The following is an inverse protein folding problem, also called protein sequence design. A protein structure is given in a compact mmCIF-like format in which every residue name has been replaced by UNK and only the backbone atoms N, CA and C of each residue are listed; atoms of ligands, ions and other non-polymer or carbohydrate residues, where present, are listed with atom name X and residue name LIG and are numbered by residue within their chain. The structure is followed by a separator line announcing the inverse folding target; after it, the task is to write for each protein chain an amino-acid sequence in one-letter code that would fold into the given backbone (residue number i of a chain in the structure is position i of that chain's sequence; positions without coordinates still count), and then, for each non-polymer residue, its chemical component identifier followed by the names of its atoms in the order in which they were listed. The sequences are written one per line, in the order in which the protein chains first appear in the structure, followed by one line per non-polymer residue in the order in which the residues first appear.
data_IF_017630133357
#
_entry.id   IF_017630133357
#
_cell.length_a   1.000
_cell.length_b   1.000
_cell.length_c   1.000
_cell.angle_alpha   90.00
_cell.angle_beta   90.00
_cell.angle_gamma   90.00
#
_symmetry.space_group_name_H-M   'P 1'
#
loop_
_entity.id
_entity.type
_entity.pdbx_description
1 polymer ?
#
# COMPACT_ATOMS: atom_id res chain seq x y z
N UNK A 1 -16.87 -7.24 68.95
CA UNK A 1 -15.96 -8.27 69.73
C UNK A 1 -14.67 -8.27 68.48
N UNK A 2 -13.70 -7.34 68.45
CA UNK A 2 -12.51 -7.80 69.23
C UNK A 2 -11.71 -8.70 68.80
N UNK A 3 -10.61 -8.99 68.85
CA UNK A 3 -9.06 -8.22 68.48
C UNK A 3 -8.28 -9.32 67.92
N UNK A 4 -6.92 -9.24 67.94
CA UNK A 4 -6.24 -10.27 67.75
C UNK A 4 -5.28 -10.33 65.71
N UNK A 5 -4.61 -9.47 65.49
CA UNK A 5 -3.81 -9.24 65.99
C UNK A 5 -2.45 -9.90 66.03
N UNK A 6 -1.76 -10.54 64.87
CA UNK A 6 -0.41 -11.44 64.51
C UNK A 6 0.44 -10.57 64.14
N UNK A 7 1.54 -9.52 64.82
CA UNK A 7 2.77 -9.40 64.64
C UNK A 7 4.01 -11.06 64.38
N UNK A 8 4.08 -10.39 63.61
CA UNK A 8 6.10 -10.90 63.35
C UNK A 8 7.07 -10.58 62.47
N UNK A 9 8.53 -10.22 62.64
CA UNK A 9 9.23 -9.53 62.56
C UNK A 9 9.40 -8.55 61.29
N UNK A 10 9.65 -7.26 61.34
CA UNK A 10 11.06 -6.54 60.46
C UNK A 10 12.17 -7.04 60.38
N UNK A 11 12.88 -7.51 59.20
CA UNK A 11 14.13 -7.81 58.85
C UNK A 11 14.36 -6.44 58.33
N UNK A 12 15.27 -5.52 58.81
CA UNK A 12 15.92 -4.40 57.84
C UNK A 12 17.32 -4.42 57.81
N UNK A 13 17.13 -4.72 55.99
CA UNK A 13 18.59 -4.96 55.44
C UNK A 13 18.94 -3.21 54.83
N UNK A 14 20.06 -3.24 55.34
CA UNK A 14 20.62 -1.43 55.08
C UNK A 14 21.37 -2.21 54.50
N UNK A 15 21.52 -1.65 53.02
CA UNK A 15 22.09 -1.51 52.15
C UNK A 15 22.77 -0.14 51.62
N UNK A 16 24.01 0.01 52.26
CA UNK A 16 24.66 1.37 51.58
C UNK A 16 25.26 1.27 50.45
N UNK A 17 25.24 2.01 49.30
CA UNK A 17 25.86 1.71 47.72
C UNK A 17 25.31 2.41 47.20
N UNK A 18 26.53 3.58 46.78
CA UNK A 18 26.57 4.57 45.52
C UNK A 18 25.60 5.33 45.18
N UNK A 19 25.39 6.66 45.72
CA UNK A 19 24.94 7.49 44.73
C UNK A 19 25.53 7.92 44.06
N UNK A 20 25.60 7.36 42.75
CA UNK A 20 25.89 7.84 41.63
C UNK A 20 24.93 9.04 40.96
N UNK A 21 25.32 10.42 40.68
CA UNK A 21 24.82 11.12 40.68
C UNK A 21 24.03 11.11 39.38
N UNK A 22 22.80 10.92 39.13
CA UNK A 22 21.92 11.62 38.13
C UNK A 22 22.09 12.62 37.82
N UNK A 23 23.19 13.52 36.94
CA UNK A 23 23.24 14.80 36.24
C UNK A 23 22.05 14.93 35.96
N UNK A 24 21.32 15.60 35.78
CA UNK A 24 19.69 15.88 34.96
C UNK A 24 20.40 17.08 34.01
N UNK A 25 20.71 16.37 32.92
CA UNK A 25 21.34 16.61 31.79
C UNK A 25 20.18 17.20 31.32
N UNK A 26 19.89 18.65 31.38
CA UNK A 26 18.95 19.38 30.36
C UNK A 26 18.60 18.54 29.21
N UNK A 27 17.09 18.21 29.31
CA UNK A 27 16.54 17.85 27.70
C UNK A 27 16.63 18.78 26.56
N UNK A 28 17.72 18.95 25.90
CA UNK A 28 17.46 20.20 24.66
C UNK A 28 16.22 20.30 24.22
N UNK A 29 16.57 21.49 23.49
CA UNK A 29 15.44 21.70 22.73
C UNK A 29 14.90 21.00 22.21
N UNK A 30 13.58 20.54 22.01
CA UNK A 30 13.07 20.02 20.68
C UNK A 30 13.61 20.98 19.72
N UNK A 31 14.14 20.36 18.53
CA UNK A 31 14.60 20.41 17.49
C UNK A 31 13.60 20.31 16.41
N UNK A 32 12.93 21.23 15.96
CA UNK A 32 11.94 21.12 15.05
C UNK A 32 12.20 20.14 14.23
N UNK A 33 11.22 19.22 13.46
CA UNK A 33 11.56 18.25 12.49
C UNK A 33 11.90 19.13 11.07
N UNK A 34 13.19 18.11 10.28
CA UNK A 34 13.43 19.02 9.50
C UNK A 34 12.18 18.50 8.40
N UNK A 35 11.63 19.69 8.14
CA UNK A 35 10.40 18.90 6.88
C UNK A 35 11.09 19.51 5.90
N UNK A 36 10.61 18.74 4.76
CA UNK A 36 10.49 19.17 3.69
C UNK A 36 9.46 19.68 2.70
N UNK A 37 8.86 20.72 2.18
CA UNK A 37 8.03 21.80 1.80
C UNK A 37 8.00 21.38 0.13
N UNK A 38 6.68 21.29 -0.35
CA UNK A 38 6.09 21.33 -1.90
C UNK A 38 4.90 22.37 -2.05
N UNK A 39 5.16 22.98 -2.52
CA UNK A 39 3.82 24.14 -3.48
C UNK A 39 2.72 23.19 -3.43
N UNK A 40 2.00 23.87 -3.76
CA UNK A 40 0.33 22.95 -4.61
C UNK A 40 0.35 22.82 -5.65
N UNK A 41 0.92 23.87 -6.35
CA UNK A 41 0.97 23.59 -7.69
C UNK A 41 2.49 22.93 -8.19
N UNK A 42 3.38 22.42 -7.70
CA UNK A 42 4.41 21.38 -7.87
C UNK A 42 3.86 20.16 -7.61
N UNK A 43 2.83 20.10 -6.58
CA UNK A 43 2.58 18.69 -6.11
C UNK A 43 1.58 18.67 -7.49
N UNK A 44 0.73 18.77 -7.14
CA UNK A 44 -0.66 18.71 -8.52
C UNK A 44 0.21 18.74 -10.06
N UNK A 45 1.55 18.95 -10.40
CA UNK A 45 2.15 19.11 -11.69
C UNK A 45 2.37 17.41 -11.41
N UNK A 46 3.54 17.57 -10.41
CA UNK A 46 3.86 15.53 -9.90
C UNK A 46 2.94 14.55 -10.53
N UNK A 47 1.88 15.02 -9.42
CA UNK A 47 1.10 14.11 -9.56
C UNK A 47 0.23 13.89 -10.83
N UNK A 48 0.14 14.69 -11.59
CA UNK A 48 -0.64 14.61 -13.25
C UNK A 48 0.51 13.76 -13.92
N UNK A 49 2.15 14.08 -13.86
CA UNK A 49 2.99 13.67 -14.26
C UNK A 49 2.90 12.04 -13.73
N UNK A 50 2.85 11.51 -12.84
CA UNK A 50 2.73 10.47 -12.36
C UNK A 50 1.89 9.26 -12.71
N UNK A 51 0.13 9.88 -13.08
CA UNK A 51 -0.83 9.33 -13.83
C UNK A 51 -0.50 9.14 -15.86
N UNK A 52 0.31 10.33 -15.75
CA UNK A 52 0.49 9.93 -16.99
C UNK A 52 1.47 9.26 -17.84
N UNK A 53 2.61 8.99 -16.50
CA UNK A 53 3.89 8.46 -16.88
C UNK A 53 3.34 6.87 -16.91
N UNK A 54 2.57 6.42 -15.70
CA UNK A 54 2.02 5.28 -15.50
C UNK A 54 1.26 4.83 -17.07
N UNK A 55 0.30 5.60 -17.52
CA UNK A 55 -0.15 5.77 -18.66
C UNK A 55 0.35 5.70 -20.37
N UNK A 56 1.51 6.34 -20.14
CA UNK A 56 2.80 5.70 -21.04
C UNK A 56 3.08 4.75 -20.95
N UNK A 57 3.78 3.94 -20.18
CA UNK A 57 4.12 3.18 -19.55
C UNK A 57 3.73 1.99 -20.09
N UNK A 58 2.35 1.88 -19.88
CA UNK A 58 1.08 0.62 -19.63
C UNK A 58 1.11 0.92 -21.62
N UNK A 59 1.01 1.94 -22.23
CA UNK A 59 0.38 2.14 -23.91
C UNK A 59 1.28 1.85 -24.61
N UNK A 60 2.91 1.71 -24.06
CA UNK A 60 3.86 1.81 -25.21
C UNK A 60 4.65 0.19 -24.79
N UNK A 61 4.31 -0.76 -23.63
CA UNK A 61 4.61 -2.06 -23.40
C UNK A 61 3.38 -2.75 -23.84
N UNK A 62 2.66 -2.52 -23.74
CA UNK A 62 0.77 -3.48 -23.97
C UNK A 62 1.26 -4.00 -25.64
N UNK A 63 1.84 -3.48 -26.74
CA UNK A 63 2.27 -4.49 -27.83
C UNK A 63 3.28 -5.39 -28.16
N UNK A 64 3.86 -5.06 -26.60
CA UNK A 64 5.28 -6.33 -26.73
C UNK A 64 4.51 -7.64 -25.61
N UNK A 65 3.76 -7.51 -24.76
CA UNK A 65 3.03 -8.61 -23.68
C UNK A 65 2.68 -9.84 -24.28
N UNK A 66 3.89 -10.66 -23.71
CA UNK A 66 4.16 -12.17 -23.87
C UNK A 66 4.77 -12.17 -25.39
N UNK A 67 5.28 -11.47 -25.82
CA UNK A 67 6.24 -11.48 -27.05
C UNK A 67 7.80 -11.83 -27.06
N UNK A 68 8.22 -11.61 -26.31
CA UNK A 68 9.27 -11.84 -25.52
C UNK A 68 9.73 -12.08 -24.46
N UNK A 69 9.45 -13.18 -24.05
CA UNK A 69 9.60 -14.14 -22.53
C UNK A 69 11.17 -14.66 -22.28
N UNK A 70 11.53 -14.32 -21.79
CA UNK A 70 13.05 -14.69 -21.27
C UNK A 70 14.48 -14.42 -22.43
N UNK A 71 14.02 -12.93 -22.96
CA UNK A 71 14.83 -12.12 -23.97
C UNK A 71 14.74 -10.85 -23.59
N UNK A 72 15.82 -10.01 -24.11
CA UNK A 72 15.89 -8.37 -24.50
C UNK A 72 15.02 -8.22 -25.57
N UNK A 73 13.89 -7.63 -25.74
CA UNK A 73 13.61 -7.08 -27.11
C UNK A 73 14.70 -6.44 -27.94
N UNK A 74 14.56 -6.92 -28.88
CA UNK A 74 16.04 -6.24 -30.00
C UNK A 74 15.24 -4.94 -30.42
N UNK A 75 16.23 -3.84 -29.89
CA UNK A 75 15.92 -2.27 -30.26
C UNK A 75 15.25 -2.02 -31.66
N UNK A 76 15.60 -2.82 -32.76
CA UNK A 76 14.59 -2.85 -34.37
C UNK A 76 13.28 -2.99 -33.60
N UNK A 77 12.89 -4.21 -33.00
CA UNK A 77 11.86 -4.77 -32.59
C UNK A 77 10.82 -3.69 -31.69
N UNK A 78 11.60 -2.94 -30.65
CA UNK A 78 10.90 -1.59 -29.90
C UNK A 78 10.14 -1.18 -30.74
N UNK A 79 8.34 -0.93 -30.00
CA UNK A 79 7.56 -0.21 -30.59
C UNK A 79 7.69 1.23 -30.28
N UNK A 80 7.76 1.80 -32.16
CA UNK A 80 7.56 3.64 -32.11
C UNK A 80 6.32 4.04 -30.98
N UNK A 81 6.94 4.73 -30.52
CA UNK A 81 6.69 5.62 -29.31
C UNK A 81 5.53 6.65 -30.13
N UNK A 82 4.30 6.99 -29.60
CA UNK A 82 3.53 8.22 -30.18
C UNK A 82 2.16 8.35 -28.97
N UNK A 83 2.41 9.78 -28.96
CA UNK A 83 1.41 10.41 -27.86
C UNK A 83 -0.08 9.71 -27.86
N UNK A 84 -0.41 8.79 -28.97
CA UNK A 84 -2.16 8.58 -28.59
C UNK A 84 -2.04 7.24 -28.04
N UNK A 85 -0.74 6.55 -27.33
CA UNK A 85 -0.62 5.55 -26.54
C UNK A 85 -0.82 5.94 -25.06
N UNK A 86 -0.92 7.25 -24.54
CA UNK A 86 -1.73 7.64 -23.32
C UNK A 86 -2.75 7.26 -23.67
N UNK A 87 -4.01 7.74 -24.22
CA UNK A 87 -5.33 7.79 -24.45
C UNK A 87 -6.18 6.34 -24.69
N UNK A 88 -5.62 5.16 -23.84
CA UNK A 88 -5.76 3.83 -23.87
C UNK A 88 -7.16 3.40 -22.37
N UNK A 89 -7.73 2.71 -22.78
CA UNK A 89 -9.07 2.82 -21.81
C UNK A 89 -9.44 0.79 -21.77
N UNK A 90 -8.16 0.31 -21.66
CA UNK A 90 -8.38 -1.32 -21.94
C UNK A 90 -7.75 -2.39 -20.84
N UNK A 91 -6.66 -1.55 -20.42
CA UNK A 91 -5.52 -2.06 -19.33
C UNK A 91 -6.19 -2.57 -18.03
N UNK A 92 -5.68 -2.99 -17.74
CA UNK A 92 -6.25 -2.98 -16.09
C UNK A 92 -5.37 -2.23 -14.82
N UNK A 93 -4.03 -2.29 -15.35
CA UNK A 93 -3.27 -1.18 -14.92
C UNK A 93 -3.64 0.05 -14.64
N UNK A 94 -4.36 0.14 -15.09
CA UNK A 94 -4.91 1.44 -15.24
C UNK A 94 -6.97 2.11 -14.49
N UNK A 95 -7.39 1.19 -14.74
CA UNK A 95 -8.66 1.27 -14.50
C UNK A 95 -9.01 0.29 -13.45
N UNK A 96 -8.31 0.14 -12.54
CA UNK A 96 -8.47 -0.67 -11.45
C UNK A 96 -7.93 0.15 -9.95
N UNK A 97 -7.10 0.68 -9.81
CA UNK A 97 -6.76 1.81 -9.14
C UNK A 97 -7.92 2.90 -8.59
N UNK A 98 -8.91 3.12 -10.14
CA UNK A 98 -9.60 3.89 -10.28
C UNK A 98 -10.32 3.82 -9.15
N UNK A 99 -11.03 2.43 -8.89
CA UNK A 99 -12.23 2.12 -7.87
C UNK A 99 -11.96 2.45 -6.46
N UNK A 100 -9.99 2.05 -6.09
CA UNK A 100 -9.72 2.54 -4.86
C UNK A 100 -9.88 3.74 -4.36
N UNK A 101 -9.47 4.77 -5.62
CA UNK A 101 -9.76 6.14 -5.48
C UNK A 101 -11.08 7.00 -5.53
N UNK A 102 -12.15 5.76 -6.09
CA UNK A 102 -13.77 6.33 -6.24
C UNK A 102 -14.25 5.80 -4.59
N UNK A 103 -13.35 4.36 -3.79
CA UNK A 103 -13.83 4.24 -2.46
C UNK A 103 -13.51 5.48 -1.41
N UNK A 104 -12.21 5.60 -1.94
CA UNK A 104 -11.75 6.85 -0.79
C UNK A 104 -12.41 8.13 -1.08
N UNK A 105 -12.67 8.41 -2.14
CA UNK A 105 -13.75 9.93 -2.54
C UNK A 105 -15.04 9.58 -1.53
N UNK A 106 -15.74 8.52 -1.47
CA UNK A 106 -16.85 8.27 -1.03
C UNK A 106 -16.95 8.10 0.54
N UNK A 107 -15.92 7.15 0.83
CA UNK A 107 -15.75 6.81 2.35
C UNK A 107 -14.93 7.60 3.56
N UNK A 108 -13.96 8.01 2.65
CA UNK A 108 -12.99 8.91 3.20
C UNK A 108 -11.60 7.77 3.27
N UNK A 109 -10.61 8.43 4.10
CA UNK A 109 -9.15 7.66 4.23
C UNK A 109 -9.37 6.37 4.58
N UNK A 110 -10.50 6.72 6.29
CA UNK A 110 -10.55 5.84 7.21
C UNK A 110 -11.44 4.19 6.31
N UNK A 111 -11.64 4.67 5.29
CA UNK A 111 -12.81 3.59 5.03
C UNK A 111 -12.01 2.04 5.05
N UNK A 112 -12.94 0.82 5.53
CA UNK A 112 -12.37 -0.55 5.91
C UNK A 112 -12.24 -1.30 4.77
N UNK A 113 -11.49 -2.03 5.14
CA UNK A 113 -11.00 -3.25 4.16
C UNK A 113 -12.52 -3.81 3.55
N UNK A 114 -13.34 -4.36 4.40
CA UNK A 114 -14.57 -4.97 3.96
C UNK A 114 -15.31 -4.24 2.86
N UNK A 115 -15.63 -2.51 2.98
CA UNK A 115 -16.21 -1.65 2.17
C UNK A 115 -15.21 -1.44 0.72
N UNK A 116 -13.95 -1.71 0.95
CA UNK A 116 -13.24 -1.43 -0.41
C UNK A 116 -13.16 -2.92 -1.25
N UNK A 117 -13.09 -3.90 -0.75
CA UNK A 117 -13.85 -5.09 -0.86
C UNK A 117 -15.62 -5.41 -1.42
N UNK A 118 -16.12 -4.75 -0.92
CA UNK A 118 -17.85 -4.43 -1.53
C UNK A 118 -17.40 -3.65 -2.81
N UNK A 119 -16.72 -2.43 -2.86
CA UNK A 119 -17.05 -1.47 -4.41
C UNK A 119 -16.05 -2.54 -4.86
N UNK A 120 -14.98 -2.89 -4.67
CA UNK A 120 -14.11 -4.05 -5.91
C UNK A 120 -14.58 -5.22 -6.43
N UNK A 121 -15.91 -5.92 -5.59
CA UNK A 121 -16.78 -6.85 -6.10
C UNK A 121 -17.61 -6.16 -6.98
N UNK A 122 -17.88 -4.99 -6.43
CA UNK A 122 -19.13 -4.54 -7.38
C UNK A 122 -18.60 -3.85 -9.13
N UNK A 123 -17.09 -3.46 -8.93
CA UNK A 123 -16.69 -3.57 -10.14
C UNK A 123 -17.07 -4.24 -11.47
N UNK A 124 -16.91 -3.55 -12.99
CA UNK A 124 -17.86 -4.20 -14.13
C UNK A 124 -16.92 -4.25 -15.29
N UNK A 125 -15.46 -3.73 -14.83
CA UNK A 125 -14.43 -4.24 -15.60
C UNK A 125 -13.83 -5.31 -15.69
N UNK A 126 -13.35 -5.87 -17.15
CA UNK A 126 -12.48 -7.52 -17.23
C UNK A 126 -11.41 -7.03 -16.36
N UNK A 127 -10.75 -8.75 -15.85
CA UNK A 127 -10.15 -8.35 -14.90
C UNK A 127 -9.13 -10.14 -15.14
N UNK A 128 -7.72 -10.02 -14.73
CA UNK A 128 -6.76 -10.97 -15.00
C UNK A 128 -6.47 -11.38 -13.79
N UNK A 129 -5.70 -12.51 -13.49
CA UNK A 129 -4.90 -12.89 -12.37
C UNK A 129 -5.47 -13.10 -10.95
N UNK A 130 -4.42 -11.88 -9.92
CA UNK A 130 -4.88 -12.48 -9.30
C UNK A 130 -6.11 -11.46 -8.87
N UNK A 131 -6.18 -10.22 -9.38
CA UNK A 131 -7.72 -8.95 -9.66
C UNK A 131 -8.73 -9.64 -9.72
N UNK A 132 -8.63 -10.88 -10.76
CA UNK A 132 -10.09 -11.57 -11.31
C UNK A 132 -10.75 -12.66 -10.35
N UNK A 133 -9.45 -13.32 -9.59
CA UNK A 133 -9.78 -14.64 -8.52
C UNK A 133 -10.10 -13.78 -7.56
N UNK A 134 -9.26 -12.73 -7.13
CA UNK A 134 -9.79 -12.18 -5.50
C UNK A 134 -11.38 -11.64 -5.31
N UNK A 135 -11.60 -10.66 -6.70
CA UNK A 135 -12.50 -10.41 -7.45
C UNK A 135 -14.17 -11.68 -6.86
N UNK A 136 -13.81 -12.58 -7.56
CA UNK A 136 -14.62 -13.84 -7.70
C UNK A 136 -14.57 -14.15 -6.40
N UNK A 137 -13.46 -14.10 -5.28
CA UNK A 137 -13.57 -14.80 -4.10
C UNK A 137 -14.99 -13.55 -3.44
N UNK A 138 -14.30 -12.90 -3.43
CA UNK A 138 -15.16 -11.73 -2.69
C UNK A 138 -16.68 -11.66 -2.72
N UNK A 139 -17.05 -12.13 -4.41
CA UNK A 139 -18.50 -12.52 -4.86
C UNK A 139 -18.92 -13.64 -4.33
N UNK A 140 -17.88 -14.66 -3.87
CA UNK A 140 -18.37 -15.88 -3.53
C UNK A 140 -18.64 -15.87 -1.80
N UNK A 141 -18.26 -14.65 -1.14
CA UNK A 141 -18.51 -14.78 0.28
C UNK A 141 -16.87 -14.46 0.76
N UNK A 142 -16.09 -14.80 0.33
CA UNK A 142 -15.09 -14.89 1.14
C UNK A 142 -14.54 -13.53 1.52
N UNK A 143 -13.92 -12.74 2.58
CA UNK A 143 -14.08 -11.45 2.90
C UNK A 143 -12.70 -11.21 2.77
N UNK A 144 -12.03 -9.80 2.23
CA UNK A 144 -10.66 -9.42 2.90
C UNK A 144 -10.34 -9.89 4.52
N UNK A 145 -9.23 -10.15 4.47
CA UNK A 145 -7.65 -10.67 3.74
C UNK A 145 -7.95 -11.60 3.16
N UNK A 146 -8.84 -12.33 3.14
CA UNK A 146 -8.69 -14.20 2.98
C UNK A 146 -8.94 -14.21 1.69
N UNK A 147 -9.49 -12.96 0.61
CA UNK A 147 -9.97 -12.95 -0.81
C UNK A 147 -8.15 -13.01 -1.39
N UNK A 148 -7.19 -12.29 -0.70
CA UNK A 148 -5.88 -12.33 -1.25
C UNK A 148 -4.93 -12.99 -0.99
N UNK A 149 -5.58 -14.28 0.06
CA UNK A 149 -4.47 -15.06 0.76
C UNK A 149 -4.37 -16.30 -0.33
N UNK A 150 -2.73 -16.77 -0.32
CA UNK A 150 -2.90 -17.91 -1.10
C UNK A 150 -2.98 -19.43 -1.00
N UNK A 151 -4.29 -19.53 0.39
CA UNK A 151 -5.06 -20.58 0.87
C UNK A 151 -6.20 -20.45 -0.14
N UNK A 152 -6.80 -19.45 -0.83
CA UNK A 152 -7.81 -18.90 -1.71
C UNK A 152 -7.80 -18.75 -2.93
N UNK A 153 -6.46 -17.58 -3.66
CA UNK A 153 -6.00 -17.13 -4.28
C UNK A 153 -4.87 -17.99 -5.10
N UNK A 154 -4.59 -18.59 -5.73
CA UNK A 154 -3.87 -19.11 -6.34
C UNK A 154 -2.70 -18.35 -7.61
N UNK A 155 -3.58 -17.16 -7.38
CA UNK A 155 -2.42 -15.68 -8.16
C UNK A 155 -1.68 -14.93 -7.21
N UNK A 156 -2.32 -15.00 -5.76
CA UNK A 156 -2.36 -14.17 -4.62
C UNK A 156 -0.78 -13.53 -5.02
N UNK A 157 0.59 -13.90 -5.60
CA UNK A 157 2.04 -13.57 -5.71
C UNK A 157 1.95 -12.54 -7.19
N UNK A 158 1.11 -12.46 -7.98
CA UNK A 158 1.13 -12.25 -9.77
C UNK A 158 1.44 -10.49 -8.96
N UNK A 159 1.92 -9.87 -10.29
CA UNK A 159 1.92 -8.43 -10.20
C UNK A 159 0.80 -7.37 -10.50
N UNK A 160 -0.57 -7.80 -10.28
CA UNK A 160 -1.61 -7.08 -10.06
C UNK A 160 -1.29 -5.97 -9.10
N UNK A 161 -1.19 -6.13 -8.02
CA UNK A 161 -1.04 -4.76 -7.49
C UNK A 161 -0.06 -3.93 -7.61
N UNK A 162 0.84 -4.30 -7.94
CA UNK A 162 1.91 -3.60 -8.42
C UNK A 162 1.93 -2.54 -9.20
N UNK A 163 1.22 -2.84 -10.62
CA UNK A 163 0.50 -2.17 -11.39
C UNK A 163 0.15 -1.40 -10.93
N UNK A 164 -1.04 -1.23 -9.85
CA UNK A 164 -2.00 -0.50 -9.67
C UNK A 164 -1.68 0.40 -8.20
N UNK A 165 -0.37 0.40 -8.07
CA UNK A 165 -0.04 0.96 -6.17
C UNK A 165 0.39 2.40 -6.76
N UNK A 166 0.42 2.74 -7.86
CA UNK A 166 0.54 3.90 -8.47
C UNK A 166 -0.33 4.93 -7.47
N UNK A 167 -1.25 4.87 -7.48
CA UNK A 167 -2.40 5.67 -7.04
C UNK A 167 -1.75 5.82 -4.96
N UNK A 168 -1.25 5.03 -4.53
CA UNK A 168 -0.59 5.14 -3.21
C UNK A 168 0.45 6.47 -2.85
N UNK A 169 1.03 6.28 -3.67
CA UNK A 169 2.43 7.20 -3.79
C UNK A 169 1.94 8.46 -4.29
N UNK A 170 0.71 8.68 -4.66
CA UNK A 170 0.72 9.38 -5.93
C UNK A 170 -0.04 10.60 -4.64
N UNK A 171 -0.86 10.00 -4.13
CA UNK A 171 -1.92 10.66 -3.09
C UNK A 171 -1.06 11.00 -1.48
N UNK A 172 -0.14 10.36 -1.23
CA UNK A 172 0.75 10.00 -0.20
C UNK A 172 2.10 10.67 -0.03
N UNK A 173 2.72 11.51 -0.87
CA UNK A 173 3.89 12.12 -1.05
C UNK A 173 4.72 12.31 0.09
N UNK A 174 6.18 11.24 -0.01
CA UNK A 174 6.61 11.31 1.32
C UNK A 174 5.95 10.79 2.61
N UNK A 175 4.69 9.87 2.69
CA UNK A 175 4.51 9.24 3.74
C UNK A 175 4.27 8.06 3.09
N UNK A 176 5.74 7.12 3.59
CA UNK A 176 5.56 5.70 3.28
C UNK A 176 4.77 4.47 4.28
N UNK A 177 4.92 4.79 5.57
CA UNK A 177 3.60 4.00 5.84
C UNK A 177 2.27 4.33 5.42
N UNK A 178 1.79 5.45 4.83
CA UNK A 178 0.38 5.31 4.47
C UNK A 178 0.45 4.87 3.01
N UNK A 179 1.28 4.70 2.15
CA UNK A 179 1.42 3.60 1.18
C UNK A 179 1.18 2.27 1.42
N UNK A 180 2.24 2.01 2.40
CA UNK A 180 1.81 0.41 2.97
C UNK A 180 0.54 0.53 3.19
N UNK A 181 -0.22 1.26 4.56
CA UNK A 181 -1.88 1.36 4.76
C UNK A 181 -2.68 1.39 4.18
N UNK A 182 -2.56 1.75 2.58
CA UNK A 182 -3.17 1.90 1.71
C UNK A 182 -3.53 0.34 1.04
N UNK A 183 -1.87 -0.06 0.70
CA UNK A 183 -1.48 -1.76 0.41
C UNK A 183 -2.54 -2.94 1.00
N UNK A 184 -2.20 -2.29 2.36
CA UNK A 184 -3.13 -3.36 3.23
C UNK A 184 -4.62 -3.28 3.13
N UNK A 185 -5.08 -2.00 2.54
CA UNK A 185 -6.45 -1.93 2.11
C UNK A 185 -6.80 -2.25 1.03
N UNK A 186 -6.17 -1.99 -0.26
CA UNK A 186 -6.35 -2.34 -1.29
C UNK A 186 -5.64 -3.34 -2.05
N UNK A 187 -4.53 -3.69 -1.81
CA UNK A 187 -3.50 -4.37 -2.96
C UNK A 187 -3.89 -5.93 -1.74
N UNK A 188 -4.47 -5.65 -0.21
CA UNK A 188 -4.80 -7.57 0.18
C UNK A 188 -6.11 -7.84 -0.32
N UNK A 189 -6.86 -7.13 -1.16
CA UNK A 189 -8.34 -7.73 -1.92
C UNK A 189 -7.93 -8.92 -2.92
N UNK A 190 -6.85 -8.47 -2.94
CA UNK A 190 -6.54 -9.79 -4.49
C UNK A 190 -5.09 -10.46 -4.11
N UNK A 191 -3.94 -9.96 -3.54
CA UNK A 191 -2.66 -9.89 -3.66
C UNK A 191 -2.30 -9.85 -2.16
N UNK A 192 -1.10 -10.90 -1.57
CA UNK A 192 -0.32 -11.40 -0.54
C UNK A 192 0.85 -12.07 -0.85
N UNK A 193 1.51 -11.62 0.06
CA UNK A 193 3.35 -12.30 0.07
C UNK A 193 3.91 -11.11 -1.02
N UNK A 194 4.67 -11.78 -2.12
CA UNK A 194 5.64 -11.29 -3.25
C UNK A 194 4.70 -9.91 -3.95
N UNK A 195 3.87 -10.69 -4.56
CA UNK A 195 2.60 -9.52 -5.34
C UNK A 195 2.08 -8.33 -4.13
N UNK A 196 1.92 -8.60 -2.98
CA UNK A 196 1.46 -7.36 -2.02
C UNK A 196 2.68 -6.25 -2.24
N UNK A 197 3.77 -7.08 -1.43
CA UNK A 197 4.72 -5.99 -1.44
C UNK A 197 5.73 -5.27 -2.37
N UNK A 198 5.77 -5.89 -3.45
CA UNK A 198 6.10 -5.63 -4.67
C UNK A 198 4.82 -4.16 -5.17
N UNK A 199 4.03 -4.09 -4.94
CA UNK A 199 3.31 -2.87 -4.80
C UNK A 199 3.83 -1.62 -3.85
N UNK A 200 3.47 -2.44 -2.41
CA UNK A 200 3.97 -1.22 -1.36
C UNK A 200 5.49 -0.80 -1.81
N UNK A 201 6.26 -1.43 -2.20
CA UNK A 201 7.79 -1.18 -2.83
C UNK A 201 7.11 -0.03 -3.32
N UNK A 202 6.25 0.04 -4.85
CA UNK A 202 6.33 0.90 -5.75
C UNK A 202 5.65 2.22 -5.53
N UNK A 203 4.25 1.84 -4.49
CA UNK A 203 4.06 2.53 -3.68
C UNK A 203 4.49 3.75 -2.99
N UNK A 204 5.62 3.48 -2.46
CA UNK A 204 6.13 4.54 -1.86
C UNK A 204 7.10 4.14 -0.15
#
# INVERSE_FOLDING_TARGET
MAKDLLTIPMIVAVGLGLAAGCQSDAIGGTATPNVRRISVEDYADKMKAGWIGQMAGVGWGGPTEFRYRGQIIPEDKMPAWSPEKINQFRQDDIYVEMTFMRTLELYGLDVSIRQAGIDFANSGYPLWHANREGRDLLRRGIAPPDSGHPEFNKHADDIDYQIEADYAGLIAPGMPNVAIELGEKFGRLMNYGDGLYGGQFVGG
#
